data_IF_046271402827
#
_entry.id   IF_046271402827
#
_cell.length_a   1.000
_cell.length_b   1.000
_cell.length_c   1.000
_cell.angle_alpha   90.00
_cell.angle_beta   90.00
_cell.angle_gamma   90.00
#
_symmetry.space_group_name_H-M   'P 1'
#
loop_
_entity.id
_entity.type
_entity.pdbx_description
1 polymer ?
#
# COMPACT_ATOMS: atom_id res chain seq x y z
N UNK A 1 15.46 -45.42 30.19
CA UNK A 1 15.81 -44.24 29.38
C UNK A 1 15.62 -44.74 27.96
N UNK A 2 14.58 -43.54 27.27
CA UNK A 2 14.14 -43.87 26.17
C UNK A 2 14.62 -42.22 25.68
N UNK A 3 15.07 -41.85 24.04
CA UNK A 3 15.22 -40.47 24.21
C UNK A 3 13.92 -40.38 22.84
N UNK A 4 13.17 -39.29 23.11
CA UNK A 4 12.68 -38.62 22.40
C UNK A 4 13.02 -38.21 21.68
N UNK A 5 13.06 -38.23 20.08
CA UNK A 5 13.45 -37.32 19.16
C UNK A 5 12.62 -35.97 19.11
N UNK A 6 13.38 -34.92 18.87
CA UNK A 6 12.66 -33.56 18.65
C UNK A 6 12.46 -33.96 17.69
N UNK A 7 11.04 -33.06 17.08
CA UNK A 7 9.84 -33.00 16.11
C UNK A 7 10.96 -32.04 15.07
N UNK A 8 11.36 -32.47 14.03
CA UNK A 8 11.94 -31.28 13.03
C UNK A 8 10.77 -29.98 12.98
N UNK A 9 11.06 -29.01 13.75
CA UNK A 9 9.67 -27.53 13.67
C UNK A 9 10.11 -27.64 12.03
N UNK A 10 8.95 -26.78 11.48
CA UNK A 10 8.42 -26.81 10.16
C UNK A 10 9.83 -25.36 10.04
N UNK A 11 10.49 -26.11 8.73
CA UNK A 11 11.54 -25.23 7.78
C UNK A 11 11.13 -23.44 7.71
N UNK A 12 11.50 -22.57 7.99
CA UNK A 12 10.84 -20.68 7.55
C UNK A 12 10.32 -21.16 6.45
N UNK A 13 8.88 -21.05 5.96
CA UNK A 13 8.76 -20.66 4.76
C UNK A 13 9.26 -19.86 3.96
N UNK A 14 9.82 -19.97 2.41
CA UNK A 14 10.58 -18.78 1.67
C UNK A 14 9.66 -17.98 1.43
N UNK A 15 10.25 -16.42 1.87
CA UNK A 15 9.55 -15.18 1.90
C UNK A 15 8.37 -15.31 0.76
N UNK A 16 7.20 -15.33 0.60
CA UNK A 16 6.59 -15.24 -0.14
C UNK A 16 6.35 -13.64 -1.11
N UNK A 17 6.57 -13.91 -2.23
CA UNK A 17 7.02 -12.44 -2.75
C UNK A 17 5.75 -11.59 -2.91
N UNK A 18 5.44 -10.33 -2.10
CA UNK A 18 4.59 -9.56 -2.21
C UNK A 18 3.39 -9.57 -3.33
N UNK A 19 2.10 -9.62 -3.51
CA UNK A 19 1.51 -9.61 -4.81
C UNK A 19 1.44 -8.20 -5.23
N UNK A 20 0.99 -8.02 -6.40
CA UNK A 20 1.45 -6.13 -6.62
C UNK A 20 0.03 -5.98 -6.11
N UNK A 21 -0.81 -6.24 -6.15
CA UNK A 21 -2.26 -5.43 -5.15
C UNK A 21 -1.36 -4.95 -4.17
N UNK A 22 -0.45 -5.82 -3.28
CA UNK A 22 0.02 -5.63 -1.56
C UNK A 22 1.16 -4.78 -1.54
N UNK A 23 1.79 -4.85 -2.89
CA UNK A 23 2.88 -3.54 -3.60
C UNK A 23 2.15 -2.03 -2.99
N UNK A 24 1.27 -2.42 -3.94
CA UNK A 24 0.31 -1.05 -4.04
C UNK A 24 -0.17 -0.24 -2.79
N UNK A 25 -0.88 -1.26 -1.90
CA UNK A 25 -1.57 -0.48 -0.84
C UNK A 25 -0.53 -0.17 0.34
N UNK A 26 0.69 -0.90 -0.05
CA UNK A 26 2.31 -0.36 0.51
C UNK A 26 2.39 0.99 0.39
N UNK A 27 2.72 1.14 -1.01
CA UNK A 27 3.11 2.09 -1.57
C UNK A 27 1.71 3.76 -1.36
N UNK A 28 1.13 3.40 -1.18
CA UNK A 28 -0.09 4.31 -1.19
C UNK A 28 -0.34 4.50 0.27
N UNK A 29 0.61 3.93 1.21
CA UNK A 29 -0.10 3.77 2.74
C UNK A 29 1.20 4.80 3.42
N UNK A 30 2.54 4.62 2.93
CA UNK A 30 3.61 5.37 2.50
C UNK A 30 3.29 6.85 2.19
N UNK A 31 2.94 6.74 0.70
CA UNK A 31 1.99 8.24 0.27
C UNK A 31 1.37 9.03 1.53
N UNK A 32 0.54 8.57 2.02
CA UNK A 32 -0.67 8.90 2.94
C UNK A 32 0.44 9.88 4.42
N UNK A 33 1.65 8.72 4.47
CA UNK A 33 2.48 9.14 5.47
C UNK A 33 3.20 10.45 4.71
N UNK A 34 3.65 10.49 4.09
CA UNK A 34 4.64 11.59 3.38
C UNK A 34 3.74 12.85 3.24
N UNK A 35 2.00 12.73 3.13
CA UNK A 35 1.52 14.12 2.59
C UNK A 35 0.85 14.41 4.15
N UNK A 36 0.94 13.11 5.06
CA UNK A 36 0.51 13.92 6.42
C UNK A 36 1.62 14.45 7.36
N UNK A 37 2.84 14.18 7.01
CA UNK A 37 3.93 14.71 8.14
C UNK A 37 4.55 15.56 7.28
N UNK A 38 3.71 16.65 6.36
CA UNK A 38 4.45 17.59 5.56
C UNK A 38 5.96 17.50 5.69
N UNK A 39 6.53 16.13 5.04
CA UNK A 39 8.09 16.05 4.63
C UNK A 39 8.20 16.21 3.39
N UNK A 40 9.21 17.36 2.85
CA UNK A 40 9.46 17.59 1.45
C UNK A 40 11.17 16.79 1.27
N UNK A 41 11.14 15.97 -0.18
CA UNK A 41 11.99 15.56 -0.07
C UNK A 41 12.76 16.15 -1.16
N UNK A 42 14.09 15.64 -0.71
CA UNK A 42 15.50 16.64 -0.47
C UNK A 42 16.10 15.74 -2.06
N UNK A 43 16.05 16.28 -2.94
CA UNK A 43 16.00 16.12 -4.27
C UNK A 43 17.23 16.07 -4.90
N UNK A 44 18.35 16.68 -4.45
CA UNK A 44 19.96 16.86 -4.43
C UNK A 44 20.45 15.69 -4.01
N UNK A 45 19.72 14.79 -2.55
CA UNK A 45 20.22 13.76 -1.61
C UNK A 45 19.67 12.79 -3.07
N UNK A 46 18.49 12.69 -3.01
CA UNK A 46 17.86 11.64 -3.85
C UNK A 46 19.07 11.53 -4.88
N UNK A 47 18.96 12.55 -6.00
CA UNK A 47 19.61 12.12 -7.05
C UNK A 47 21.52 11.96 -7.12
N UNK A 48 22.31 12.49 -5.41
CA UNK A 48 23.19 11.68 -5.18
C UNK A 48 23.35 10.53 -4.68
N UNK A 49 22.25 9.77 -4.04
CA UNK A 49 22.13 8.51 -4.03
C UNK A 49 22.02 7.47 -5.08
N UNK A 50 21.61 7.83 -6.24
CA UNK A 50 20.58 6.88 -7.40
C UNK A 50 22.41 7.75 -8.42
N UNK A 51 22.89 8.60 -8.17
CA UNK A 51 24.11 8.77 -8.70
C UNK A 51 23.56 9.26 -10.22
N UNK A 52 22.61 10.63 -10.09
CA UNK A 52 21.39 10.83 -11.54
C UNK A 52 21.81 12.59 -11.07
N UNK A 53 21.20 13.04 -12.37
CA UNK A 53 21.12 14.46 -12.54
C UNK A 53 19.93 14.90 -11.42
N UNK A 54 19.85 16.34 -10.51
CA UNK A 54 19.24 16.90 -9.77
C UNK A 54 17.85 16.59 -10.54
N UNK A 55 17.45 17.32 -12.17
CA UNK A 55 17.06 17.47 -12.96
C UNK A 55 15.74 15.78 -13.64
N UNK A 56 17.12 15.23 -13.78
CA UNK A 56 16.20 14.04 -13.47
C UNK A 56 15.55 13.14 -12.44
N UNK A 57 16.37 13.47 -11.39
CA UNK A 57 15.31 13.53 -9.86
C UNK A 57 13.96 13.64 -9.90
N UNK A 58 13.78 14.81 -10.18
CA UNK A 58 12.77 15.66 -9.91
C UNK A 58 11.97 15.24 -10.97
N UNK A 59 12.47 15.04 -12.13
CA UNK A 59 11.30 14.45 -13.28
C UNK A 59 10.94 13.08 -12.91
N UNK A 60 11.87 12.12 -12.04
CA UNK A 60 10.89 10.76 -11.81
C UNK A 60 10.22 11.20 -10.70
N UNK A 61 10.55 12.00 -9.48
CA UNK A 61 9.48 12.30 -8.15
C UNK A 61 8.84 12.91 -8.75
N UNK A 62 8.03 13.73 -10.01
CA UNK A 62 7.11 14.17 -10.61
C UNK A 62 6.31 13.18 -11.51
N UNK A 63 6.98 12.07 -12.38
CA UNK A 63 5.92 11.18 -12.70
C UNK A 63 5.93 10.41 -11.84
N UNK A 64 6.33 10.27 -10.54
CA UNK A 64 5.62 9.17 -9.30
C UNK A 64 4.89 9.57 -8.85
N UNK A 65 4.63 10.73 -7.99
CA UNK A 65 3.74 11.94 -7.78
C UNK A 65 2.37 11.71 -8.90
N UNK A 66 2.44 11.85 -10.29
CA UNK A 66 1.34 12.04 -10.61
C UNK A 66 0.79 10.43 -10.32
N UNK A 67 1.19 9.11 -10.89
CA UNK A 67 0.74 8.20 -10.76
C UNK A 67 0.08 7.82 -9.20
N UNK A 68 0.82 8.01 -8.18
CA UNK A 68 0.07 8.00 -6.66
C UNK A 68 -0.89 9.08 -6.71
N UNK A 69 -1.31 10.38 -7.11
CA UNK A 69 -2.23 10.93 -7.60
C UNK A 69 -3.37 10.09 -8.23
N UNK A 70 -3.52 9.80 -9.37
CA UNK A 70 -4.09 8.37 -10.20
C UNK A 70 -4.86 7.10 -9.09
N UNK A 71 -3.60 6.98 -8.89
CA UNK A 71 -3.98 5.56 -7.49
C UNK A 71 -4.74 5.65 -6.57
N UNK A 72 -4.91 7.47 -5.66
CA UNK A 72 -5.38 7.91 -4.91
C UNK A 72 -6.75 7.44 -5.19
N UNK A 73 -7.25 8.41 -6.46
CA UNK A 73 -8.07 8.93 -7.33
C UNK A 73 -9.06 7.54 -7.30
N UNK A 74 -8.77 6.35 -8.32
CA UNK A 74 -9.17 5.43 -8.35
C UNK A 74 -9.38 4.27 -6.76
N UNK A 75 -8.71 4.44 -6.12
CA UNK A 75 -9.07 3.72 -4.49
C UNK A 75 -10.55 4.39 -3.82
N UNK A 76 -10.73 5.41 -4.03
CA UNK A 76 -12.22 6.19 -3.43
C UNK A 76 -13.15 5.49 -4.04
N UNK A 77 -13.07 5.32 -5.95
CA UNK A 77 -14.41 4.65 -6.49
C UNK A 77 -15.01 3.83 -5.82
N UNK A 78 -13.60 2.50 -5.33
CA UNK A 78 -14.27 1.02 -4.66
C UNK A 78 -14.62 1.02 -3.22
N UNK A 79 -14.47 2.43 -2.74
CA UNK A 79 -14.81 2.45 -1.46
C UNK A 79 -16.10 2.93 -1.10
N UNK A 80 -17.42 3.38 -2.24
CA UNK A 80 -18.27 3.93 -1.86
C UNK A 80 -19.77 2.78 -2.60
N UNK A 81 -19.39 1.45 -2.19
CA UNK A 81 -20.33 0.82 -2.59
C UNK A 81 -20.28 -0.88 -1.28
N UNK A 82 -21.05 -0.50 -0.19
CA UNK A 82 -21.42 -0.82 1.07
C UNK A 82 -22.08 -0.56 1.66
N UNK A 83 -23.18 -0.99 2.09
CA UNK A 83 -24.39 -0.45 2.56
C UNK A 83 -25.27 0.74 2.26
N UNK A 84 -26.49 1.12 2.18
CA UNK A 84 -27.66 1.05 2.19
C UNK A 84 -28.31 -0.31 1.63
N UNK A 85 -28.97 -1.00 2.29
CA UNK A 85 -30.23 -1.75 1.81
C UNK A 85 -30.88 -2.43 3.14
N UNK A 86 -31.46 -1.15 3.57
CA UNK A 86 -32.47 -1.41 4.47
C UNK A 86 -34.03 -2.24 3.90
N UNK A 87 -34.06 -3.32 3.40
CA UNK A 87 -34.98 -4.44 3.11
C UNK A 87 -35.44 -4.87 4.62
N UNK A 88 -36.47 -4.43 5.20
CA UNK A 88 -37.27 -4.72 6.35
C UNK A 88 -38.40 -4.36 6.16
N UNK A 89 -39.46 -5.65 5.07
CA UNK A 89 -40.71 -5.75 5.29
C UNK A 89 -41.43 -6.18 6.37
N UNK A 90 -42.34 -5.78 6.40
CA UNK A 90 -43.71 -6.64 6.68
C UNK A 90 -44.89 -6.29 7.82
N UNK A 91 -45.99 -5.87 7.21
CA UNK A 91 -47.23 -6.13 8.38
C UNK A 91 -47.76 -5.26 9.28
N UNK A 92 -48.68 -4.65 9.15
CA UNK A 92 -50.03 -4.57 9.75
C UNK A 92 -51.10 -4.08 9.38
N UNK A 93 -51.95 -4.46 9.25
CA UNK A 93 -53.29 -3.52 8.70
C UNK A 93 -54.59 -3.33 9.89
N UNK A 94 -54.73 -2.00 10.18
CA UNK A 94 -56.19 -2.25 10.20
C UNK A 94 -56.90 -0.98 8.96
#
# INVERSE_FOLDING_TARGET
>A
MAPTQPKAGKSPSKPKEPKDSDLKKQLLFLWTCHKVSDVNIDIPAVARHFGIKNKAAQMRYTRLKKKLDEMEASNEETHGKDKDTEDEGDTMSD
#
